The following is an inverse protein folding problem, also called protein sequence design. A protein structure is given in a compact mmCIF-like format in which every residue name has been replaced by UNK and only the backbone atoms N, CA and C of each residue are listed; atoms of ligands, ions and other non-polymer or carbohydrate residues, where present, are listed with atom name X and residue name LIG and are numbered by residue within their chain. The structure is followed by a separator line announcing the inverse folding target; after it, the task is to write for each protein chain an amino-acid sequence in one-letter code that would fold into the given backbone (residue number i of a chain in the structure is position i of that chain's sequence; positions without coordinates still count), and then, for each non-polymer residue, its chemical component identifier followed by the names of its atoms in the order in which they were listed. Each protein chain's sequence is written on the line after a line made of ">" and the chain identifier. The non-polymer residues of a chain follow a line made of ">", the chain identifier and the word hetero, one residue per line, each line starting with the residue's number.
data_IF_529610810455
#
_entry.id   IF_529610810455
#
_cell.length_a   1.000
_cell.length_b   1.000
_cell.length_c   1.000
_cell.angle_alpha   90.00
_cell.angle_beta   90.00
_cell.angle_gamma   90.00
#
_symmetry.space_group_name_H-M   'P 1'
#
loop_
_entity.id
_entity.type
_entity.pdbx_description
1 polymer ?
#
# COMPACT_ATOMS: atom_id res chain seq x y z
N UNK A 1 -59.69 7.92 1.55
CA UNK A 1 -58.77 7.83 3.01
C UNK A 1 -57.25 8.72 2.32
N UNK A 2 -56.34 9.76 3.25
CA UNK A 2 -55.74 10.46 2.89
C UNK A 2 -54.67 10.66 2.37
N UNK A 3 -54.31 11.56 1.14
CA UNK A 3 -53.19 11.01 0.48
C UNK A 3 -51.79 11.82 1.59
N UNK A 4 -52.51 12.97 2.76
CA UNK A 4 -51.60 13.17 3.74
C UNK A 4 -50.78 11.93 4.32
N UNK A 5 -51.04 11.24 4.78
CA UNK A 5 -50.76 9.88 5.82
C UNK A 5 -49.98 9.25 4.71
N UNK A 6 -49.69 8.96 3.35
CA UNK A 6 -48.73 8.64 2.67
C UNK A 6 -47.55 9.27 2.37
N UNK A 7 -47.96 10.66 2.13
CA UNK A 7 -46.69 11.53 2.46
C UNK A 7 -46.02 11.55 3.21
N UNK A 8 -46.56 11.84 4.97
CA UNK A 8 -45.97 11.75 6.22
C UNK A 8 -45.25 10.10 6.22
N UNK A 9 -45.53 9.11 5.81
CA UNK A 9 -45.06 7.61 5.45
C UNK A 9 -43.75 7.69 4.84
N UNK A 10 -43.55 8.14 3.49
CA UNK A 10 -42.44 8.35 2.83
C UNK A 10 -41.10 9.04 3.60
N UNK A 11 -41.96 10.55 3.81
CA UNK A 11 -40.75 11.67 4.59
C UNK A 11 -40.64 10.26 5.83
N UNK A 12 -40.74 10.08 6.89
CA UNK A 12 -40.42 9.05 7.81
C UNK A 12 -39.44 7.70 7.59
N UNK A 13 -40.04 7.19 6.13
CA UNK A 13 -39.04 6.17 5.72
C UNK A 13 -37.54 6.59 5.12
N UNK A 14 -37.75 7.65 4.35
CA UNK A 14 -36.53 8.52 4.16
C UNK A 14 -35.71 8.93 5.06
N UNK A 15 -36.10 9.56 6.50
CA UNK A 15 -35.39 10.25 7.49
C UNK A 15 -34.79 9.03 7.98
N UNK A 16 -35.43 8.41 7.64
CA UNK A 16 -34.79 6.46 8.98
C UNK A 16 -33.86 5.88 7.74
N UNK A 17 -34.25 5.61 6.40
CA UNK A 17 -32.57 5.10 6.05
C UNK A 17 -31.59 6.77 5.75
N UNK A 18 -31.64 7.62 5.82
CA UNK A 18 -30.66 8.91 6.04
C UNK A 18 -29.57 8.46 7.31
N UNK A 19 -30.85 8.49 8.65
CA UNK A 19 -29.96 7.67 10.02
C UNK A 19 -29.31 6.76 9.68
N UNK A 20 -29.73 5.53 9.02
CA UNK A 20 -29.37 4.71 8.92
C UNK A 20 -27.89 4.62 8.57
N UNK A 21 -27.84 5.27 7.31
CA UNK A 21 -26.82 5.47 6.62
C UNK A 21 -25.55 6.41 7.05
N UNK A 22 -26.53 7.42 7.80
CA UNK A 22 -25.30 7.87 8.87
C UNK A 22 -24.87 7.33 9.96
N UNK A 23 -25.26 6.30 10.47
CA UNK A 23 -24.78 5.84 11.42
C UNK A 23 -23.95 4.50 11.39
N UNK A 24 -23.90 4.06 9.79
CA UNK A 24 -23.05 3.17 9.41
C UNK A 24 -21.29 3.56 9.72
N UNK A 25 -20.32 3.09 10.70
CA UNK A 25 -19.08 3.30 10.31
C UNK A 25 -18.63 3.48 9.35
N UNK A 26 -17.92 4.39 8.32
CA UNK A 26 -16.96 4.14 7.78
C UNK A 26 -15.32 3.37 7.94
N UNK A 27 -15.30 2.41 7.54
CA UNK A 27 -14.25 1.89 7.72
C UNK A 27 -13.13 2.81 7.29
N UNK A 28 -12.29 2.95 8.33
CA UNK A 28 -11.07 3.63 8.40
C UNK A 28 -9.95 2.67 7.46
N UNK A 29 -9.90 2.81 6.35
CA UNK A 29 -8.51 1.85 5.36
C UNK A 29 -7.30 2.22 5.76
N UNK A 30 -7.00 3.61 6.19
CA UNK A 30 -6.03 3.82 6.52
C UNK A 30 -5.30 3.60 7.93
N UNK A 31 -6.18 3.49 8.92
CA UNK A 31 -5.48 3.28 10.21
C UNK A 31 -5.94 1.85 10.38
N UNK A 32 -6.24 0.87 9.48
CA UNK A 32 -6.12 -0.75 9.61
C UNK A 32 -4.79 -0.80 8.66
N UNK A 33 -4.63 0.08 7.78
CA UNK A 33 -2.80 -0.54 7.57
C UNK A 33 -2.09 -0.11 8.27
N UNK A 34 -2.02 1.32 9.08
CA UNK A 34 -1.11 1.28 9.95
C UNK A 34 -1.44 0.13 11.19
N UNK A 35 -2.38 -0.28 11.83
CA UNK A 35 -2.56 -1.32 12.61
C UNK A 35 -1.83 -2.41 12.10
N UNK A 36 -1.95 -2.90 11.15
CA UNK A 36 -1.32 -3.75 10.41
C UNK A 36 0.05 -3.93 10.33
N UNK A 37 0.98 -2.90 10.11
CA UNK A 37 2.27 -2.32 10.45
C UNK A 37 2.46 -2.97 12.01
N UNK A 38 2.11 -2.30 12.88
CA UNK A 38 2.39 -1.55 14.04
C UNK A 38 1.96 -2.92 14.80
N UNK A 39 0.73 -3.75 14.71
CA UNK A 39 0.44 -4.97 15.74
C UNK A 39 0.84 -6.36 15.07
N UNK A 40 0.90 -6.60 13.79
CA UNK A 40 1.44 -7.75 12.72
C UNK A 40 2.36 -7.71 12.22
N UNK A 41 3.31 -6.97 11.60
CA UNK A 41 4.53 -6.80 10.97
C UNK A 41 5.71 -6.13 11.53
N UNK A 42 5.53 -4.96 12.78
CA UNK A 42 6.70 -4.85 13.04
C UNK A 42 7.23 -5.86 14.49
N UNK A 43 6.13 -6.71 15.54
CA UNK A 43 6.33 -7.11 16.42
C UNK A 43 6.94 -8.71 16.11
N UNK A 44 8.53 -8.32 16.58
CA UNK A 44 9.27 -10.04 15.85
C UNK A 44 10.19 -9.98 14.95
N UNK A 45 9.69 -8.93 14.55
CA UNK A 45 11.00 -8.62 12.84
C UNK A 45 11.95 -8.21 13.14
N UNK A 46 13.39 -8.36 12.63
CA UNK A 46 14.12 -7.70 12.44
C UNK A 46 14.05 -6.29 11.57
N UNK A 47 14.73 -5.44 11.69
CA UNK A 47 14.08 -3.95 10.73
C UNK A 47 15.90 -3.84 10.79
N UNK A 48 16.06 -3.47 9.24
CA UNK A 48 17.32 -3.01 8.69
C UNK A 48 16.81 -1.85 7.52
N UNK A 49 17.87 -0.96 7.24
CA UNK A 49 17.67 -0.21 6.39
C UNK A 49 17.48 -0.48 5.11
N UNK A 50 16.75 -0.16 4.39
CA UNK A 50 16.59 -0.98 3.02
C UNK A 50 17.39 -0.83 1.80
N UNK A 51 18.19 0.22 1.37
CA UNK A 51 19.12 0.67 0.50
C UNK A 51 20.55 -0.74 0.84
N UNK A 52 20.73 -0.48 2.12
CA UNK A 52 21.75 -1.32 2.71
C UNK A 52 21.81 -2.22 2.65
N UNK A 53 20.37 -2.87 2.52
CA UNK A 53 19.69 -4.34 2.53
C UNK A 53 20.15 -5.38 0.92
N UNK A 54 19.47 -4.28 0.01
CA UNK A 54 19.57 -4.54 -1.13
C UNK A 54 20.72 -4.29 -1.74
N UNK A 55 21.72 -3.77 -1.08
CA UNK A 55 23.02 -3.56 -1.59
C UNK A 55 23.70 -4.66 -0.92
N UNK A 56 23.34 -5.39 -0.10
CA UNK A 56 24.13 -6.55 0.57
C UNK A 56 23.61 -7.57 -0.63
N UNK A 57 23.20 -7.82 -1.38
CA UNK A 57 22.28 -8.82 -2.37
C UNK A 57 20.96 -9.56 -1.68
N UNK A 58 20.55 -8.71 -0.70
CA UNK A 58 18.76 -9.13 -0.49
C UNK A 58 17.45 -8.82 -1.59
N UNK A 59 16.68 -9.58 -1.19
CA UNK A 59 15.83 -9.86 -2.06
C UNK A 59 14.47 -9.26 -1.61
N UNK A 60 13.34 -9.02 -2.57
CA UNK A 60 12.39 -8.43 -1.72
C UNK A 60 11.13 -9.56 -2.13
N UNK A 61 11.05 -9.31 -3.94
CA UNK A 61 10.07 -10.05 -4.69
C UNK A 61 10.63 -11.76 -4.48
N UNK A 62 9.24 -12.22 -4.32
CA UNK A 62 9.23 -13.85 -3.81
C UNK A 62 8.97 -14.72 -4.97
N UNK A 63 10.07 -14.83 -6.18
CA UNK A 63 9.72 -15.49 -7.21
C UNK A 63 11.26 -15.87 -7.90
N UNK A 64 11.96 -17.42 -7.46
CA UNK A 64 12.68 -17.85 -7.73
C UNK A 64 13.38 -17.41 -8.99
N UNK A 65 12.92 -17.14 -10.16
CA UNK A 65 12.55 -16.52 -11.39
C UNK A 65 13.35 -15.21 -11.85
N UNK A 66 14.44 -15.59 -12.56
CA UNK A 66 15.84 -14.38 -13.01
C UNK A 66 15.46 -13.08 -13.46
N UNK A 67 14.25 -13.20 -13.82
CA UNK A 67 13.52 -12.01 -14.00
C UNK A 67 13.18 -10.79 -12.88
N UNK A 68 12.72 -11.76 -12.02
CA UNK A 68 12.23 -10.96 -10.63
C UNK A 68 13.08 -10.25 -10.28
N UNK A 69 14.60 -11.03 -9.91
CA UNK A 69 15.49 -9.93 -9.48
C UNK A 69 15.65 -9.00 -9.79
N UNK A 70 15.09 -8.87 -10.89
CA UNK A 70 15.69 -7.29 -12.28
C UNK A 70 14.34 -6.63 -11.94
N UNK A 71 13.17 -6.82 -11.18
CA UNK A 71 12.09 -6.11 -10.66
C UNK A 71 13.06 -5.21 -9.24
N UNK A 72 13.57 -6.24 -8.58
CA UNK A 72 14.08 -5.44 -7.32
C UNK A 72 15.10 -4.40 -7.79
N UNK A 73 16.07 -4.52 -8.89
CA UNK A 73 16.93 -3.77 -8.85
C UNK A 73 17.08 -2.82 -10.15
N UNK A 74 15.90 -2.77 -10.85
CA UNK A 74 15.28 -1.52 -11.64
C UNK A 74 14.17 -0.92 -11.73
N UNK A 75 13.34 -1.57 -10.31
CA UNK A 75 12.25 -0.92 -10.08
C UNK A 75 12.44 -0.67 -8.69
N UNK A 76 11.95 -1.34 -7.49
CA UNK A 76 12.49 -1.31 -5.99
C UNK A 76 13.37 -0.28 -5.45
N UNK A 77 14.64 -0.39 -6.32
CA UNK A 77 15.74 0.14 -5.58
C UNK A 77 15.92 1.42 -6.17
N UNK A 78 15.35 1.68 -7.25
CA UNK A 78 15.59 2.98 -7.66
C UNK A 78 14.23 4.14 -7.30
N UNK A 79 13.21 3.32 -6.91
CA UNK A 79 12.15 3.79 -6.13
C UNK A 79 12.50 4.49 -4.92
N UNK A 80 13.05 3.72 -4.02
CA UNK A 80 13.66 3.81 -2.82
C UNK A 80 14.67 4.76 -2.64
N UNK A 81 15.51 4.25 -3.67
CA UNK A 81 16.54 6.12 -3.83
C UNK A 81 16.04 7.28 -4.36
N UNK A 82 15.08 7.18 -4.93
CA UNK A 82 14.46 8.47 -5.28
C UNK A 82 13.19 9.11 -4.02
N UNK A 83 12.68 8.14 -3.69
CA UNK A 83 11.75 8.71 -2.42
C UNK A 83 13.02 9.11 -0.84
N UNK A 84 13.72 8.48 -0.89
CA UNK A 84 15.04 8.72 -0.01
C UNK A 84 15.18 10.26 -0.09
N UNK A 85 15.76 10.48 -1.59
CA UNK A 85 16.52 12.17 -2.11
C UNK A 85 15.37 12.92 -2.30
N UNK A 86 14.40 12.92 -2.67
CA UNK A 86 13.53 13.65 -3.59
C UNK A 86 12.31 14.03 -2.17
N UNK A 87 12.05 12.91 -1.47
CA UNK A 87 10.84 13.37 -0.12
C UNK A 87 11.45 13.02 0.98
N UNK A 88 12.40 12.73 1.01
CA UNK A 88 13.41 13.09 2.65
C UNK A 88 12.82 11.35 3.21
N UNK A 89 11.91 10.42 2.94
CA UNK A 89 11.75 9.63 3.15
C UNK A 89 12.81 8.21 3.83
N UNK A 90 12.72 7.52 5.03
CA UNK A 90 14.03 6.85 5.18
C UNK A 90 12.96 5.39 4.88
N UNK A 91 13.61 4.41 4.37
CA UNK A 91 12.67 3.08 4.43
C UNK A 91 13.47 1.86 4.72
N UNK A 92 12.79 1.22 5.31
CA UNK A 92 12.74 -0.06 6.03
C UNK A 92 12.69 -1.40 5.42
N UNK A 93 13.78 -2.56 5.41
CA UNK A 93 13.43 -3.99 5.32
C UNK A 93 12.69 -4.38 6.64
N UNK A 94 11.50 -5.55 6.71
CA UNK A 94 11.12 -6.34 7.45
C UNK A 94 12.15 -7.70 7.17
N UNK A 95 12.58 -7.98 7.98
CA UNK A 95 13.12 -9.45 7.35
C UNK A 95 12.21 -10.44 7.52
N UNK A 96 12.34 -11.78 6.61
CA UNK A 96 11.56 -12.76 6.46
C UNK A 96 12.29 -13.93 7.56
N UNK A 97 11.89 -14.03 8.62
CA UNK A 97 12.10 -15.02 8.94
C UNK A 97 12.07 -16.53 9.06
N UNK A 98 11.54 -16.76 8.15
CA UNK A 98 11.52 -18.30 7.54
C UNK A 98 12.92 -18.20 6.22
N UNK A 99 13.50 -16.82 5.68
CA UNK A 99 14.19 -17.24 4.38
C UNK A 99 14.97 -16.46 4.71
N UNK A 100 16.83 -16.43 4.62
CA UNK A 100 17.78 -16.16 5.17
C UNK A 100 17.66 -15.19 3.86
N UNK A 101 18.02 -13.74 3.80
CA UNK A 101 18.07 -13.21 2.59
C UNK A 101 16.66 -12.51 1.59
N UNK A 102 15.90 -12.93 2.30
CA UNK A 102 14.09 -12.55 2.06
C UNK A 102 14.13 -10.83 2.62
N UNK A 103 13.49 -9.82 2.27
CA UNK A 103 11.98 -9.15 2.92
C UNK A 103 10.71 -9.80 2.66
N UNK A 104 10.39 -9.30 4.16
CA UNK A 104 8.88 -9.75 4.04
C UNK A 104 8.12 -8.59 3.60
N UNK A 105 8.75 -7.13 4.17
CA UNK A 105 8.13 -6.11 3.32
C UNK A 105 9.05 -5.12 3.66
N UNK A 106 8.69 -4.01 2.88
CA UNK A 106 9.54 -2.69 2.75
C UNK A 106 8.41 -1.50 2.99
N UNK A 107 8.69 -1.12 3.83
CA UNK A 107 8.53 -0.02 4.37
C UNK A 107 8.48 1.62 4.89
N UNK A 108 8.29 3.10 4.85
CA UNK A 108 8.53 4.31 5.40
C UNK A 108 7.79 4.92 6.26
N UNK A 109 7.96 5.90 7.51
CA UNK A 109 6.92 6.34 8.25
C UNK A 109 6.86 7.13 6.49
N UNK A 110 5.46 8.30 6.89
CA UNK A 110 5.32 8.94 5.85
C UNK A 110 5.33 10.44 6.42
N UNK A 111 5.79 11.11 5.46
CA UNK A 111 5.98 12.31 5.64
C UNK A 111 5.07 13.23 6.19
N UNK A 112 5.54 14.15 7.33
CA UNK A 112 4.31 15.16 7.75
C UNK A 112 4.16 16.10 7.32
N UNK A 113 5.70 16.71 6.47
CA UNK A 113 5.50 17.70 5.48
C UNK A 113 4.67 17.84 4.08
N UNK A 114 3.90 18.71 3.76
CA UNK A 114 3.27 18.74 2.66
C UNK A 114 4.36 18.73 1.76
N UNK A 115 5.23 19.73 1.35
CA UNK A 115 6.10 19.45 -0.17
C UNK A 115 7.05 17.95 -0.28
N UNK A 116 7.24 17.25 1.12
CA UNK A 116 7.54 15.64 1.12
C UNK A 116 6.54 14.94 0.58
N UNK A 117 5.31 15.09 1.16
CA UNK A 117 4.29 14.61 0.41
C UNK A 117 3.64 14.45 -1.14
N UNK A 118 4.00 15.92 -1.29
CA UNK A 118 4.04 16.36 -2.85
C UNK A 118 5.07 16.06 -3.74
N UNK A 119 5.95 15.46 -3.09
CA UNK A 119 7.36 15.08 -3.74
C UNK A 119 7.19 13.38 -3.58
N UNK A 120 6.67 12.63 -2.83
CA UNK A 120 6.50 11.08 -2.81
C UNK A 120 5.21 10.83 -3.29
N UNK A 121 4.35 11.56 -3.26
CA UNK A 121 3.42 11.20 -4.79
C UNK A 121 3.79 11.02 -5.96
N UNK A 122 4.08 11.87 -5.87
CA UNK A 122 5.02 12.69 -7.58
C UNK A 122 5.78 11.57 -7.94
N UNK A 123 7.09 10.98 -7.45
CA UNK A 123 7.92 10.32 -7.42
C UNK A 123 7.36 8.71 -7.56
N UNK A 124 6.46 8.39 -6.59
CA UNK A 124 5.62 7.22 -6.81
C UNK A 124 4.59 7.17 -8.40
N UNK A 125 4.16 7.77 -8.76
CA UNK A 125 3.41 7.83 -9.91
C UNK A 125 3.85 7.92 -11.54
N UNK A 126 5.72 9.03 -10.85
CA UNK A 126 6.41 8.69 -12.05
C UNK A 126 6.82 7.39 -12.43
N UNK A 127 7.45 6.95 -11.28
CA UNK A 127 7.89 5.77 -11.62
C UNK A 127 6.94 4.38 -11.93
N UNK A 128 5.47 4.66 -11.41
CA UNK A 128 4.88 3.21 -11.34
C UNK A 128 3.97 3.72 -13.21
N UNK A 129 4.56 4.85 -13.94
CA UNK A 129 3.91 4.68 -15.55
C UNK A 129 5.06 4.38 -16.27
N UNK A 130 6.37 4.02 -15.91
CA UNK A 130 7.37 3.59 -16.10
C UNK A 130 7.88 1.80 -16.31
N UNK A 131 6.64 1.24 -15.20
CA UNK A 131 6.74 -0.03 -14.43
C UNK A 131 5.75 -0.66 -15.22
N UNK A 132 5.97 -1.51 -16.26
CA UNK A 132 5.16 -2.74 -17.29
C UNK A 132 4.24 -3.44 -16.34
N UNK A 133 4.41 -3.67 -15.09
CA UNK A 133 3.77 -4.60 -13.98
C UNK A 133 2.85 -2.96 -13.24
N UNK A 134 2.66 -3.33 -11.76
CA UNK A 134 1.63 -2.88 -10.75
C UNK A 134 2.33 -2.38 -9.51
N UNK A 135 2.19 -1.48 -9.12
CA UNK A 135 2.71 -1.05 -7.82
C UNK A 135 1.10 -1.49 -6.48
N UNK A 136 0.97 -2.16 -5.94
CA UNK A 136 0.07 -2.19 -4.73
C UNK A 136 0.77 -1.28 -3.39
N UNK A 137 -0.15 -0.10 -3.35
CA UNK A 137 0.19 1.14 -2.12
C UNK A 137 -1.04 0.86 -1.36
N UNK A 138 -0.07 0.15 0.10
CA UNK A 138 -0.74 0.27 1.07
C UNK A 138 -0.27 1.38 2.20
N UNK A 139 -1.15 2.78 1.86
CA UNK A 139 -0.92 3.86 2.31
C UNK A 139 -1.99 3.70 3.80
N UNK A 140 -1.30 3.88 4.99
CA UNK A 140 -2.11 4.21 6.35
C UNK A 140 -2.00 6.13 6.89
N UNK A 141 -1.77 6.39 7.92
CA UNK A 141 -1.78 7.67 8.00
C UNK A 141 -0.37 8.01 8.28
N UNK A 142 0.36 6.79 9.38
CA UNK A 142 1.80 6.74 9.61
C UNK A 142 3.01 5.91 8.86
N UNK A 143 2.21 5.19 7.85
CA UNK A 143 3.23 4.02 7.52
C UNK A 143 2.82 3.93 5.87
N UNK A 144 3.57 3.76 4.90
CA UNK A 144 3.57 2.98 3.65
C UNK A 144 4.36 2.39 3.51
N UNK A 145 3.47 0.93 2.57
CA UNK A 145 4.24 -0.34 2.30
C UNK A 145 3.88 -0.08 0.66
N UNK A 146 4.70 -1.03 -0.06
CA UNK A 146 4.61 -1.08 -1.21
C UNK A 146 4.87 -2.90 -1.26
N UNK A 147 3.73 -3.46 -2.75
CA UNK A 147 4.04 -4.77 -3.00
C UNK A 147 3.86 -4.73 -4.67
N UNK A 148 5.05 -5.24 -5.20
CA UNK A 148 5.25 -4.86 -6.80
C UNK A 148 4.65 -6.45 -7.20
N UNK A 149 3.70 -5.84 -8.18
CA UNK A 149 3.08 -7.47 -9.59
C UNK A 149 4.06 -6.96 -10.64
N UNK A 150 5.00 -8.04 -11.02
CA UNK A 150 5.32 -8.32 -12.24
C UNK A 150 4.31 -7.82 -13.36
N UNK A 151 4.37 -7.86 -14.31
CA UNK A 151 3.18 -7.60 -15.98
C UNK A 151 2.14 -8.63 -16.17
N UNK A 152 3.18 -10.29 -15.50
CA UNK A 152 2.08 -11.22 -16.03
C UNK A 152 1.10 -11.59 -14.62
N UNK A 153 1.84 -11.23 -13.34
CA UNK A 153 1.04 -11.88 -12.16
C UNK A 153 -0.16 -10.81 -12.01
N UNK A 154 -0.18 -9.04 -12.63
CA UNK A 154 -1.16 -8.11 -12.93
C UNK A 154 -2.02 -8.73 -13.95
N UNK A 155 -1.78 -9.26 -15.14
CA UNK A 155 -2.85 -9.66 -15.87
C UNK A 155 -3.30 -11.14 -15.42
N UNK A 156 -2.67 -12.06 -14.55
CA UNK A 156 -3.28 -13.28 -14.28
C UNK A 156 -4.52 -12.90 -12.71
N UNK A 157 -4.13 -11.53 -12.32
CA UNK A 157 -5.06 -11.23 -11.29
C UNK A 157 -6.43 -10.91 -12.01
N UNK A 158 -6.31 -9.83 -12.90
CA UNK A 158 -6.95 -8.79 -13.68
C UNK A 158 -8.19 -10.26 -14.62
N UNK A 159 -7.37 -11.16 -14.97
CA UNK A 159 -7.95 -12.45 -15.96
C UNK A 159 -8.92 -13.44 -14.93
N UNK A 160 -8.52 -13.25 -13.78
CA UNK A 160 -9.15 -14.27 -12.66
C UNK A 160 -10.43 -13.69 -11.92
N UNK A 161 -10.68 -12.04 -12.33
CA UNK A 161 -11.68 -11.78 -11.87
C UNK A 161 -13.13 -11.97 -12.92
N UNK A 162 -12.76 -12.52 -13.92
CA UNK A 162 -14.37 -12.55 -14.54
C UNK A 162 -14.80 -14.22 -14.44
N UNK A 163 -15.78 -14.07 -14.09
CA UNK A 163 -16.89 -15.08 -13.99
C UNK A 163 -17.64 -15.91 -15.29
#
# INVERSE_FOLDING_TARGET
>A
MSSRKVVFGLIALCALAALGYWMYPRTDYAAMADDNVADRWLPGREKVDALEFFSGGGHFIDMDEEDDRAIDAKVVVPLIERLTDEANMNWAVLLDENREGYAFAILAPIPEDSANVEAMDRVIAEQEAKFDGKFIEQRGHDWLSFEFLSADEFAHLEGAETP
#
